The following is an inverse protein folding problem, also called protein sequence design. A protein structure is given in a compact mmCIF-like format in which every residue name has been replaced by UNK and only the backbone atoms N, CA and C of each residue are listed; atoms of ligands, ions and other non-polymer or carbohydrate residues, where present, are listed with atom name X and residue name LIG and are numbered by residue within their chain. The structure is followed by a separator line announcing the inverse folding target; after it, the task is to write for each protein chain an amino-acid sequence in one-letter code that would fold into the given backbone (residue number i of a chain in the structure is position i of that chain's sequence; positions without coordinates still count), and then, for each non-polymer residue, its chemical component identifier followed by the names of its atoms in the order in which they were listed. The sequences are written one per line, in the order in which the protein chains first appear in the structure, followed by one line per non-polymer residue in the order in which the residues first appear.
data_IF_305613022768
#
_entry.id   IF_305613022768
#
_cell.length_a   1.000
_cell.length_b   1.000
_cell.length_c   1.000
_cell.angle_alpha   90.00
_cell.angle_beta   90.00
_cell.angle_gamma   90.00
#
_symmetry.space_group_name_H-M   'P 1'
#
loop_
_entity.id
_entity.type
_entity.pdbx_description
1 polymer ?
#
# COMPACT_ATOMS: atom_id res chain seq x y z
N UNK A 1 13.85 10.63 -0.32
CA UNK A 1 13.58 11.29 1.36
C UNK A 1 12.62 9.82 1.80
N UNK A 2 13.41 9.83 3.11
CA UNK A 2 13.09 8.58 4.66
C UNK A 2 11.50 9.22 5.32
N UNK A 3 10.67 8.46 5.21
CA UNK A 3 9.50 8.67 6.04
C UNK A 3 9.65 8.74 7.36
N UNK A 4 9.56 9.59 8.62
CA UNK A 4 9.87 9.61 9.77
C UNK A 4 9.55 8.59 10.37
N UNK A 5 8.02 8.00 10.00
CA UNK A 5 7.37 6.48 11.14
C UNK A 5 6.72 6.46 9.70
N UNK A 6 6.33 4.57 10.21
CA UNK A 6 5.52 4.02 9.05
C UNK A 6 3.97 4.25 10.28
N UNK A 7 3.00 4.57 9.37
CA UNK A 7 1.73 4.80 9.66
C UNK A 7 0.69 3.68 9.22
N UNK A 8 0.54 2.29 10.57
CA UNK A 8 0.04 1.26 10.15
C UNK A 8 -1.00 1.76 10.43
N UNK A 9 -2.19 0.40 9.32
CA UNK A 9 -3.55 0.24 9.65
C UNK A 9 -3.92 -1.09 10.53
N UNK A 10 -5.29 -1.26 10.91
CA UNK A 10 -5.78 -2.24 11.90
C UNK A 10 -5.96 -3.21 11.21
N UNK A 11 -6.42 -3.42 9.42
CA UNK A 11 -6.51 -4.68 9.03
C UNK A 11 -4.92 -5.50 8.86
N UNK A 12 -5.47 -6.66 8.74
CA UNK A 12 -4.46 -7.65 8.92
C UNK A 12 -3.00 -7.36 7.67
N UNK A 13 -3.48 -7.62 6.97
CA UNK A 13 -2.68 -7.43 5.38
C UNK A 13 -1.90 -6.05 5.46
N UNK A 14 -2.48 -4.73 5.33
CA UNK A 14 -1.92 -3.27 5.55
C UNK A 14 -1.02 -3.75 7.00
N UNK A 15 -0.94 -4.35 8.29
CA UNK A 15 -0.69 -4.29 9.24
C UNK A 15 0.86 -5.13 8.93
N UNK A 16 0.87 -5.77 8.77
CA UNK A 16 2.04 -7.31 7.83
C UNK A 16 2.85 -6.69 7.06
N UNK A 17 2.44 -5.84 6.07
CA UNK A 17 2.84 -4.64 4.85
C UNK A 17 3.80 -3.66 5.72
N UNK A 18 3.09 -2.79 6.64
CA UNK A 18 3.37 -1.69 7.85
C UNK A 18 4.68 -2.00 8.47
N UNK A 19 4.40 -3.20 9.11
CA UNK A 19 5.78 -3.48 9.55
C UNK A 19 6.45 -4.53 8.73
N UNK A 20 6.62 -5.12 7.81
CA UNK A 20 7.73 -5.17 6.35
C UNK A 20 8.30 -3.64 6.52
N UNK A 21 7.96 -2.84 6.05
CA UNK A 21 8.42 -1.34 5.50
C UNK A 21 9.06 -0.29 6.74
N UNK A 22 8.39 -0.84 7.80
CA UNK A 22 9.38 -0.16 8.96
C UNK A 22 10.85 -0.71 9.03
N UNK A 23 10.87 -2.52 9.51
CA UNK A 23 11.71 -3.16 9.56
C UNK A 23 12.57 -2.67 8.34
N UNK A 24 12.29 -2.53 6.84
CA UNK A 24 12.67 -2.76 5.79
C UNK A 24 13.94 -1.20 5.79
N UNK A 25 13.52 -0.05 6.00
CA UNK A 25 13.32 1.56 5.99
C UNK A 25 14.02 1.87 7.74
N UNK A 26 13.77 0.70 8.68
CA UNK A 26 14.57 1.30 9.74
C UNK A 26 13.96 2.73 10.39
N UNK A 27 12.46 2.42 10.47
CA UNK A 27 11.83 3.62 10.57
C UNK A 27 11.16 3.01 12.08
N UNK A 28 10.45 3.90 13.23
CA UNK A 28 9.50 3.45 13.63
C UNK A 28 8.49 3.56 13.26
N UNK A 29 6.79 1.79 13.54
CA UNK A 29 6.15 1.90 12.85
C UNK A 29 5.16 2.40 14.34
N UNK A 30 4.03 3.04 13.94
CA UNK A 30 2.72 3.85 14.95
C UNK A 30 1.74 3.74 14.17
N UNK A 31 0.52 3.08 14.97
CA UNK A 31 -0.96 2.91 14.58
C UNK A 31 -1.65 4.57 14.38
N UNK A 32 -1.83 4.49 12.83
CA UNK A 32 -2.41 5.74 12.89
C UNK A 32 -3.86 5.66 13.56
N UNK A 33 -4.28 5.23 13.75
CA UNK A 33 -5.43 5.96 14.84
C UNK A 33 -5.10 6.66 16.10
N UNK A 34 -3.81 6.07 16.72
CA UNK A 34 -3.20 7.14 17.41
C UNK A 34 -2.44 8.25 17.53
N UNK A 35 -2.44 8.45 16.53
CA UNK A 35 -1.55 9.45 15.63
C UNK A 35 -2.20 10.41 14.12
N UNK A 36 -3.38 10.73 14.11
CA UNK A 36 -3.60 10.81 12.83
C UNK A 36 -3.38 11.91 12.51
N UNK A 37 -2.70 13.17 12.69
CA UNK A 37 -2.05 14.17 12.20
C UNK A 37 -0.34 13.81 12.14
N UNK A 38 0.36 12.99 12.39
CA UNK A 38 1.43 12.46 12.39
C UNK A 38 2.02 12.85 10.94
N UNK A 39 3.10 13.12 10.51
CA UNK A 39 3.84 12.73 9.00
C UNK A 39 4.44 11.47 9.38
N UNK A 40 4.45 10.76 7.80
CA UNK A 40 5.15 9.46 8.00
C UNK A 40 4.68 8.56 6.59
N UNK A 41 4.68 7.43 6.60
CA UNK A 41 4.24 6.63 5.18
C UNK A 41 3.04 6.02 5.52
N UNK A 42 2.07 5.99 5.20
CA UNK A 42 0.77 5.35 5.65
C UNK A 42 1.27 4.07 4.41
N UNK A 43 0.83 2.68 4.79
CA UNK A 43 0.61 1.50 4.40
C UNK A 43 -0.14 1.15 4.32
N UNK A 44 -0.34 1.34 3.05
CA UNK A 44 -2.15 -0.47 2.59
C UNK A 44 -2.07 -1.32 2.25
N UNK A 45 -1.89 -2.43 2.55
CA UNK A 45 -2.17 -3.55 1.31
C UNK A 45 -3.35 -2.90 0.64
N UNK A 46 -4.46 -2.58 0.80
CA UNK A 46 -5.69 -2.47 -0.14
C UNK A 46 -6.61 -1.68 0.76
N UNK A 47 -7.28 -0.53 0.04
CA UNK A 47 -8.00 0.46 0.51
C UNK A 47 -9.73 -0.60 0.73
N UNK A 48 -10.10 -1.28 -0.02
CA UNK A 48 -11.27 -2.03 0.54
C UNK A 48 -11.15 -3.04 1.51
N UNK A 49 -10.15 -3.13 2.25
CA UNK A 49 -10.18 -4.00 3.95
C UNK A 49 -10.10 -2.79 4.95
N UNK A 50 -9.76 -1.39 4.87
CA UNK A 50 -9.84 -0.41 5.79
C UNK A 50 -10.71 -0.51 6.07
N UNK A 51 -11.35 0.34 7.28
CA UNK A 51 -12.35 0.24 8.43
C UNK A 51 -12.79 1.97 7.94
N UNK A 52 -14.02 1.85 8.17
CA UNK A 52 -14.50 3.40 7.72
C UNK A 52 -14.28 4.66 8.61
N UNK A 53 -13.68 4.29 9.86
CA UNK A 53 -13.18 5.00 10.71
C UNK A 53 -11.45 5.30 10.20
N UNK A 54 -10.81 4.45 9.52
CA UNK A 54 -9.33 4.66 9.52
C UNK A 54 -9.53 5.61 8.12
N UNK A 55 -10.24 5.18 7.52
CA UNK A 55 -10.78 5.89 6.08
C UNK A 55 -10.78 7.20 6.09
N UNK A 56 -11.74 7.80 7.34
CA UNK A 56 -12.22 8.88 7.71
C UNK A 56 -10.50 9.89 7.98
N UNK A 57 -9.86 9.43 8.54
CA UNK A 57 -8.07 9.38 8.86
C UNK A 57 -7.72 9.91 7.55
N UNK A 58 -8.16 9.16 6.30
CA UNK A 58 -7.39 9.35 4.91
C UNK A 58 -7.87 10.31 4.33
N UNK A 59 -9.20 10.92 4.60
CA UNK A 59 -9.78 11.58 3.54
C UNK A 59 -8.66 12.85 3.10
N UNK A 60 -8.37 13.61 4.08
CA UNK A 60 -7.59 14.88 3.62
C UNK A 60 -6.39 14.56 3.22
N UNK A 61 -5.24 15.28 2.85
CA UNK A 61 -3.87 15.24 2.89
C UNK A 61 -3.42 16.22 4.08
N UNK A 62 -2.23 15.33 4.73
CA UNK A 62 -1.47 16.47 5.98
C UNK A 62 0.04 16.37 5.25
N UNK A 63 0.18 17.31 6.05
CA UNK A 63 1.97 17.65 5.71
C UNK A 63 2.79 16.69 5.70
N UNK A 64 3.40 16.64 5.21
CA UNK A 64 4.18 15.08 5.29
C UNK A 64 3.81 13.65 5.37
N UNK A 65 2.12 13.56 5.42
CA UNK A 65 1.88 11.74 5.14
C UNK A 65 1.62 11.77 3.26
N UNK A 66 1.99 10.64 3.27
CA UNK A 66 1.78 9.93 2.39
C UNK A 66 1.07 8.81 2.45
N UNK A 67 -0.27 8.03 1.53
CA UNK A 67 -0.65 6.97 1.75
C UNK A 67 -0.12 6.15 0.19
N UNK A 68 0.64 5.06 0.66
CA UNK A 68 1.01 4.23 -0.19
C UNK A 68 -0.18 3.14 -0.58
N UNK A 69 -1.18 2.41 -1.47
CA UNK A 69 -1.71 1.16 -1.66
C UNK A 69 -0.67 0.22 -2.26
N UNK A 70 -0.55 -1.05 -1.89
CA UNK A 70 -0.28 -1.75 -3.03
C UNK A 70 -1.02 -2.20 -3.74
N UNK A 71 -2.22 -2.59 -3.79
CA UNK A 71 -3.14 -2.84 -4.79
C UNK A 71 -4.50 -2.01 -4.54
N UNK A 72 -5.06 -1.76 -5.43
CA UNK A 72 -6.13 -0.85 -6.21
C UNK A 72 -7.16 -1.56 -7.08
N UNK A 73 -8.24 -2.02 -7.25
CA UNK A 73 -9.01 -2.19 -7.96
C UNK A 73 -9.18 -1.44 -8.73
N UNK A 74 -9.52 -1.82 -10.10
CA UNK A 74 -9.56 -0.27 -11.10
C UNK A 74 -11.23 -0.30 -11.49
N UNK A 75 -11.74 -1.91 -10.46
CA UNK A 75 -13.18 -2.03 -11.55
C UNK A 75 -13.84 -0.99 -10.90
N UNK A 76 -13.64 -1.14 -9.15
CA UNK A 76 -14.63 -0.23 -8.46
C UNK A 76 -14.01 0.79 -8.43
N UNK A 77 -15.35 1.92 -7.57
CA UNK A 77 -14.92 2.99 -7.02
C UNK A 77 -14.65 3.14 -5.73
N UNK A 78 -13.69 3.80 -5.21
CA UNK A 78 -13.38 4.33 -4.00
C UNK A 78 -13.48 5.66 -3.42
N UNK A 79 -14.12 5.90 -2.04
CA UNK A 79 -14.00 7.32 -1.58
C UNK A 79 -12.96 8.26 -1.70
N UNK A 80 -11.70 7.44 -1.40
CA UNK A 80 -10.22 7.72 -1.90
C UNK A 80 -9.47 7.21 -2.55
N UNK A 81 -8.28 7.84 -3.24
CA UNK A 81 -7.33 7.16 -4.03
C UNK A 81 -6.02 7.40 -3.29
N UNK A 82 -5.06 6.12 -3.37
CA UNK A 82 -4.12 6.19 -2.36
C UNK A 82 -2.67 7.32 -3.54
N UNK A 83 -1.97 8.11 -2.59
CA UNK A 83 -1.55 8.91 -3.25
C UNK A 83 -0.37 7.98 -4.40
N UNK A 84 -0.04 7.14 -3.86
CA UNK A 84 0.65 6.05 -4.79
C UNK A 84 0.29 4.50 -4.63
N UNK A 85 0.07 4.26 -6.17
CA UNK A 85 -0.35 2.53 -6.15
C UNK A 85 0.79 1.36 -6.36
N UNK A 86 1.24 0.45 -6.15
CA UNK A 86 1.99 -0.39 -6.91
C UNK A 86 1.08 -1.07 -7.93
N UNK A 87 0.56 -1.79 -7.71
CA UNK A 87 -0.42 -2.08 -9.03
C UNK A 87 -1.84 -2.06 -8.86
N UNK A 88 -2.70 -2.32 -10.25
CA UNK A 88 -3.96 -2.47 -10.47
C UNK A 88 -4.56 -3.66 -10.47
N UNK A 89 -5.73 -3.88 -10.43
CA UNK A 89 -6.11 -5.12 -10.43
C UNK A 89 -7.35 -5.24 -10.84
N UNK A 90 -8.38 -6.02 -11.69
CA UNK A 90 -9.72 -6.86 -11.70
C UNK A 90 -10.24 -7.70 -10.46
N UNK A 91 -9.50 -8.80 -10.35
CA UNK A 91 -9.38 -9.29 -9.38
C UNK A 91 -7.94 -9.92 -8.92
N UNK A 92 -7.93 -9.63 -7.48
CA UNK A 92 -6.99 -10.03 -6.27
C UNK A 92 -7.62 -11.15 -5.36
N UNK A 93 -6.40 -12.02 -6.00
CA UNK A 93 -6.53 -12.99 -4.29
C UNK A 93 -5.25 -12.84 -3.52
N UNK A 94 -5.22 -12.34 -1.85
CA UNK A 94 -3.77 -11.49 -1.54
C UNK A 94 -3.11 -13.53 -1.44
N UNK A 95 -2.02 -12.52 -0.66
CA UNK A 95 -1.22 -13.84 -0.57
C UNK A 95 -1.27 -14.13 0.90
N UNK A 96 -2.24 -13.61 1.88
CA UNK A 96 -2.26 -14.10 3.28
C UNK A 96 -4.00 -14.42 3.06
N UNK A 97 -4.68 -14.53 1.87
CA UNK A 97 -5.81 -14.98 1.86
C UNK A 97 -6.22 -16.65 1.62
N UNK A 98 -7.37 -17.36 1.36
CA UNK A 98 -7.51 -18.20 0.95
C UNK A 98 -7.31 -18.26 -0.37
N UNK A 99 -6.17 -19.51 -0.47
CA UNK A 99 -5.98 -19.73 -1.99
C UNK A 99 -5.29 -21.07 -2.63
N UNK A 100 -5.60 -21.47 -3.96
CA UNK A 100 -5.36 -22.72 -4.55
C UNK A 100 -3.85 -22.74 -4.71
N UNK A 101 -3.59 -23.79 -3.77
CA UNK A 101 -1.85 -24.02 -4.84
C UNK A 101 -1.41 -25.16 -4.89
N UNK A 102 -0.03 -25.98 -6.06
CA UNK A 102 -0.08 -26.95 -6.63
C UNK A 102 0.52 -27.41 -5.24
N UNK A 103 -0.14 -29.04 -5.12
CA UNK A 103 0.52 -30.23 -4.27
C UNK A 103 1.55 -30.64 -5.15
N UNK A 104 2.85 -30.26 -4.70
CA UNK A 104 4.15 -30.55 -5.21
C UNK A 104 4.03 -32.40 -4.89
N UNK A 105 3.67 -33.24 -3.78
CA UNK A 105 4.16 -34.15 -4.34
C UNK A 105 3.04 -35.30 -4.99
N UNK A 106 1.56 -34.58 -4.80
CA UNK A 106 0.81 -35.43 -5.49
C UNK A 106 0.46 -35.03 -6.94
N UNK A 107 0.73 -33.92 -7.04
CA UNK A 107 0.21 -33.33 -8.96
C UNK A 107 -1.20 -33.13 -8.96
N UNK A 108 -1.59 -31.98 -8.32
CA UNK A 108 -3.31 -31.23 -7.69
C UNK A 108 -3.07 -30.03 -7.63
N UNK A 109 -4.37 -29.92 -7.68
CA UNK A 109 -4.77 -28.77 -6.83
C UNK A 109 -5.22 -28.93 -5.62
N UNK A 110 -4.82 -27.76 -4.57
CA UNK A 110 -5.46 -27.93 -3.58
C UNK A 110 -5.67 -26.72 -2.58
N UNK A 111 -6.85 -26.06 -1.67
CA UNK A 111 -7.13 -25.10 -1.53
C UNK A 111 -6.29 -25.00 -0.09
N UNK A 112 -5.34 -24.28 0.17
CA UNK A 112 -4.99 -23.64 1.60
C UNK A 112 -6.00 -22.66 2.23
N UNK A 113 -6.09 -22.69 3.23
CA UNK A 113 -6.85 -21.60 4.11
C UNK A 113 -6.28 -20.27 4.05
N UNK A 114 -6.82 -19.45 4.69
CA UNK A 114 -6.51 -18.17 5.12
C UNK A 114 -5.12 -18.35 6.24
N UNK A 115 -4.11 -16.91 5.90
CA UNK A 115 -2.95 -17.17 6.62
C UNK A 115 -3.58 -16.17 8.05
N UNK A 116 -3.50 -17.37 9.24
CA UNK A 116 -3.65 -16.54 10.17
C UNK A 116 -3.20 -16.22 11.46
N UNK A 117 -1.64 -16.32 10.84
CA UNK A 117 -0.04 -15.92 11.60
C UNK A 117 -0.12 -14.87 11.74
N UNK A 118 0.06 -13.91 12.98
CA UNK A 118 0.52 -12.43 12.96
C UNK A 118 0.96 -11.81 12.25
N UNK A 119 0.73 -10.60 12.01
CA UNK A 119 1.09 -9.79 10.97
C UNK A 119 3.05 -9.45 11.08
N UNK A 120 3.37 -9.80 12.23
CA UNK A 120 5.03 -9.75 12.22
C UNK A 120 5.62 -10.81 11.73
N UNK A 121 4.81 -12.32 11.66
CA UNK A 121 5.34 -13.25 11.14
C UNK A 121 5.47 -13.40 9.73
N UNK A 122 4.27 -12.58 9.04
CA UNK A 122 3.84 -11.99 7.54
C UNK A 122 5.51 -10.86 7.17
N UNK A 123 5.39 -10.20 7.54
CA UNK A 123 5.77 -8.73 7.51
C UNK A 123 7.95 -9.51 7.83
N UNK A 124 8.03 -10.75 8.62
CA UNK A 124 9.52 -11.60 8.20
C UNK A 124 9.17 -12.11 6.70
N UNK A 125 8.64 -13.09 6.37
CA UNK A 125 8.35 -13.96 5.32
C UNK A 125 8.20 -12.57 4.20
N UNK A 126 7.82 -11.45 3.73
CA UNK A 126 7.97 -10.57 2.98
C UNK A 126 9.25 -9.75 3.00
N UNK A 127 10.11 -10.21 4.19
CA UNK A 127 11.27 -9.13 4.09
C UNK A 127 12.27 -10.57 3.15
N UNK A 128 12.09 -11.66 3.72
CA UNK A 128 12.72 -12.92 2.80
C UNK A 128 12.59 -13.07 1.95
N UNK A 129 11.25 -12.48 1.21
CA UNK A 129 10.89 -12.99 -0.15
C UNK A 129 12.23 -12.40 -0.93
N UNK A 130 12.72 -13.35 -1.88
CA UNK A 130 13.67 -13.15 -3.04
C UNK A 130 12.73 -11.81 -4.23
N UNK A 131 13.53 -10.93 -4.60
CA UNK A 131 12.61 -9.78 -5.35
C UNK A 131 13.86 -10.20 -6.66
N UNK A 132 13.56 -10.33 -7.75
CA UNK A 132 14.23 -10.73 -9.12
C UNK A 132 15.35 -9.28 -9.31
N UNK A 133 16.35 -9.75 -9.66
CA UNK A 133 17.45 -8.51 -9.88
C UNK A 133 16.70 -7.51 -10.93
N UNK A 134 16.08 -7.80 -11.72
CA UNK A 134 15.45 -6.78 -12.70
C UNK A 134 14.38 -6.03 -12.54
N UNK A 135 14.04 -6.11 -11.06
CA UNK A 135 12.48 -5.45 -10.82
C UNK A 135 12.56 -4.36 -10.24
N UNK A 136 13.95 -3.55 -10.47
CA UNK A 136 13.85 -2.59 -9.94
C UNK A 136 14.93 -1.51 -11.42
N UNK A 137 14.49 -1.81 -12.27
CA UNK A 137 15.38 -1.59 -13.69
C UNK A 137 14.96 -0.36 -13.99
N UNK A 138 13.81 -0.07 -13.70
CA UNK A 138 12.75 0.99 -13.88
C UNK A 138 12.82 2.43 -13.27
N UNK A 139 13.79 2.04 -12.07
CA UNK A 139 14.03 2.94 -10.93
C UNK A 139 14.20 4.41 -11.50
N UNK A 140 15.36 4.15 -12.46
CA UNK A 140 15.79 5.72 -12.98
C UNK A 140 14.56 7.03 -13.61
N UNK A 141 13.39 5.62 -14.54
CA UNK A 141 12.17 6.34 -15.28
C UNK A 141 11.20 6.80 -14.09
N UNK A 142 11.25 5.88 -12.82
CA UNK A 142 10.54 6.22 -11.72
C UNK A 142 11.16 7.64 -10.87
N UNK A 143 12.06 7.73 -11.20
CA UNK A 143 13.22 9.07 -10.45
C UNK A 143 12.45 10.57 -11.07
N UNK A 144 12.65 10.22 -12.73
CA UNK A 144 12.46 10.86 -13.48
C UNK A 144 11.03 11.96 -13.30
N UNK A 145 10.24 10.65 -13.88
CA UNK A 145 8.52 11.24 -13.29
C UNK A 145 8.05 11.46 -11.97
N UNK A 146 8.93 11.21 -10.86
CA UNK A 146 8.56 11.71 -9.82
C UNK A 146 9.22 12.94 -9.50
N UNK A 147 10.36 13.63 -10.54
CA UNK A 147 11.38 14.73 -10.73
C UNK A 147 10.31 15.87 -11.28
N UNK A 148 9.54 15.15 -12.36
CA UNK A 148 8.87 16.03 -13.61
C UNK A 148 7.25 15.78 -12.65
N UNK A 149 6.87 15.20 -12.17
CA UNK A 149 5.40 15.81 -11.05
C UNK A 149 5.74 16.61 -9.86
N UNK A 150 7.02 16.66 -9.49
CA UNK A 150 7.11 18.11 -8.43
C UNK A 150 6.81 19.54 -8.93
N UNK A 151 6.98 19.53 -10.61
CA UNK A 151 6.90 20.77 -11.25
C UNK A 151 5.24 21.26 -11.33
N UNK A 152 4.67 20.31 -10.82
CA UNK A 152 3.29 20.31 -10.93
C UNK A 152 2.62 21.13 -9.60
N UNK A 153 1.88 22.06 -9.88
CA UNK A 153 1.28 22.49 -8.76
C UNK A 153 -0.45 22.88 -8.26
N UNK A 154 -0.71 23.48 -7.52
CA UNK A 154 -2.13 23.34 -7.27
C UNK A 154 -3.35 22.05 -7.38
N UNK A 155 -4.21 21.97 -8.17
CA UNK A 155 -5.21 21.29 -8.28
C UNK A 155 -4.49 20.09 -9.56
N UNK A 156 -3.35 20.49 -10.10
CA UNK A 156 -2.47 19.61 -10.91
C UNK A 156 -1.21 18.68 -10.23
N UNK A 157 -1.16 19.41 -9.19
CA UNK A 157 -0.64 18.31 -7.87
C UNK A 157 -0.68 17.13 -8.15
N UNK A 158 0.59 16.14 -7.78
CA UNK A 158 0.14 14.76 -8.04
C UNK A 158 0.11 14.87 -6.31
N UNK A 159 -0.88 13.37 -5.66
CA UNK A 159 -1.10 13.09 -4.48
C UNK A 159 0.07 13.49 -3.51
N UNK A 160 0.70 12.31 -3.68
CA UNK A 160 2.27 12.31 -2.74
C UNK A 160 2.90 13.83 -2.30
N UNK A 161 2.79 14.41 -3.11
CA UNK A 161 3.06 16.21 -2.87
C UNK A 161 2.29 17.26 -2.17
N UNK A 162 0.78 16.78 -2.17
CA UNK A 162 -0.04 17.65 -1.06
C UNK A 162 0.51 17.78 -0.20
N UNK A 163 -0.14 18.92 0.76
CA UNK A 163 0.19 18.68 2.12
C UNK A 163 -1.32 19.49 2.29
N UNK A 164 -2.63 19.45 2.04
CA UNK A 164 -3.80 19.66 2.80
C UNK A 164 -5.02 19.54 1.24
N UNK A 165 -5.98 19.48 1.81
CA UNK A 165 -7.17 19.22 0.82
C UNK A 165 -7.28 17.84 0.34
N UNK A 166 -8.53 17.53 0.02
CA UNK A 166 -9.05 16.01 0.00
C UNK A 166 -8.24 15.12 -0.89
N UNK A 167 -7.98 13.94 -0.49
CA UNK A 167 -7.61 13.34 -1.28
C UNK A 167 -8.95 13.21 -2.72
N UNK A 168 -8.69 12.80 -3.50
CA UNK A 168 -9.45 12.52 -4.80
C UNK A 168 -10.03 11.10 -4.55
N UNK A 169 -11.70 11.00 -5.16
CA UNK A 169 -12.34 9.17 -5.51
C UNK A 169 -11.05 8.40 -6.42
N UNK A 170 -10.83 7.28 -6.04
CA UNK A 170 -10.28 6.74 -7.39
C UNK A 170 -11.16 6.42 -8.23
N UNK A 171 -11.64 6.49 -9.57
CA UNK A 171 -12.37 6.60 -10.51
C UNK A 171 -11.76 5.03 -10.93
N UNK A 172 -13.14 4.62 -11.86
CA UNK A 172 -12.92 3.02 -12.23
C UNK A 172 -12.72 3.63 -14.20
N UNK A 173 -11.29 2.88 -14.51
CA UNK A 173 -10.68 3.03 -15.88
C UNK A 173 -9.73 1.69 -15.77
N UNK A 174 -9.82 1.27 -17.16
CA UNK A 174 -8.32 0.58 -16.86
C UNK A 174 -6.97 1.39 -17.29
N UNK A 175 -6.10 0.66 -17.26
CA UNK A 175 -4.81 1.17 -18.32
C UNK A 175 -5.28 1.31 -19.66
N UNK A 176 -5.42 2.30 -20.21
CA UNK A 176 -6.21 2.48 -21.18
C UNK A 176 -4.48 2.42 -21.81
#
# INVERSE_FOLDING_TARGET
MQPAAILTLSDSDSAALGAAAATFLRVPARRLADAPESSGLIVAYDLDYIGDEELSYLESHRPGQILWGHASQWTRRHSIAADLVTYLYEVNVTPWGERLALDPERGGVRTLPPDTSPPEVRATRVLEAAVEPEALDDLVALDRLGRAAAALTGDRAAGVLRTHGRRRAQFCGGPM
#
